data_IF_768495352038
#
_entry.id   IF_768495352038
#
_cell.length_a   1.000
_cell.length_b   1.000
_cell.length_c   1.000
_cell.angle_alpha   90.00
_cell.angle_beta   90.00
_cell.angle_gamma   90.00
#
_symmetry.space_group_name_H-M   'P 1'
#
loop_
_entity.id
_entity.type
_entity.pdbx_description
1 polymer ?
#
# COMPACT_ATOMS: atom_id res chain seq x y z
N UNK A 1 -14.04 4.81 17.32
CA UNK A 1 -12.96 4.96 18.02
C UNK A 1 -13.16 3.90 18.65
N UNK A 2 -12.05 2.58 18.81
CA UNK A 2 -11.94 1.77 19.69
C UNK A 2 -12.06 2.35 21.38
N UNK A 3 -12.06 1.54 22.17
CA UNK A 3 -12.43 1.22 23.50
C UNK A 3 -11.62 2.40 24.55
N UNK A 4 -10.23 2.34 23.72
CA UNK A 4 -9.41 2.71 24.33
C UNK A 4 -8.84 3.81 24.45
N UNK A 5 -9.51 4.55 23.42
CA UNK A 5 -8.94 6.29 23.13
C UNK A 5 -8.41 6.92 22.13
N UNK A 6 -7.57 5.70 21.70
CA UNK A 6 -6.20 5.52 21.26
C UNK A 6 -6.28 5.11 19.77
N UNK A 7 -5.36 5.57 18.73
CA UNK A 7 -5.44 5.13 17.59
C UNK A 7 -4.60 4.31 17.43
N UNK A 8 -4.14 2.32 17.19
CA UNK A 8 -3.63 1.82 16.92
C UNK A 8 -2.87 2.04 15.65
N UNK A 9 -0.99 1.71 15.61
CA UNK A 9 -0.93 1.95 14.04
C UNK A 9 -1.50 0.74 13.22
N UNK A 10 -2.46 -0.40 13.22
CA UNK A 10 -3.20 -1.20 12.53
C UNK A 10 -4.38 -0.10 12.29
N UNK A 11 -4.86 0.66 13.26
CA UNK A 11 -6.32 1.54 12.68
C UNK A 11 -5.82 2.41 11.85
N UNK A 12 -4.67 3.59 12.31
CA UNK A 12 -4.20 4.26 11.19
C UNK A 12 -3.84 4.08 9.85
N UNK A 13 -3.43 2.57 9.99
CA UNK A 13 -3.37 2.02 8.42
C UNK A 13 -4.25 1.93 8.01
N UNK A 14 -5.54 0.89 8.25
CA UNK A 14 -6.66 1.21 7.45
C UNK A 14 -7.12 2.71 7.37
N UNK A 15 -7.20 3.22 8.07
CA UNK A 15 -7.61 4.25 7.80
C UNK A 15 -7.31 5.10 6.78
N UNK A 16 -6.02 4.80 6.81
CA UNK A 16 -5.24 6.01 5.61
C UNK A 16 -5.34 4.94 3.94
N UNK A 17 -5.59 3.65 4.25
CA UNK A 17 -6.11 2.95 3.20
C UNK A 17 -7.77 3.20 2.41
N UNK A 18 -8.11 3.72 3.21
CA UNK A 18 -9.65 4.00 2.75
C UNK A 18 -9.43 5.69 2.27
N UNK A 19 -8.37 6.28 2.88
CA UNK A 19 -8.53 7.91 2.19
C UNK A 19 -7.88 7.76 0.69
N UNK A 20 -6.54 6.83 1.03
CA UNK A 20 -6.01 6.79 -0.51
C UNK A 20 -7.06 5.56 -1.66
N UNK A 21 -8.43 5.18 -1.21
CA UNK A 21 -9.13 4.53 -2.12
C UNK A 21 -10.05 5.71 -2.45
N UNK A 22 -10.73 6.55 -1.52
CA UNK A 22 -10.99 7.46 -1.85
C UNK A 22 -10.48 8.61 -3.01
N UNK A 23 -9.03 8.61 -2.59
CA UNK A 23 -8.53 9.63 -3.63
C UNK A 23 -8.09 9.16 -4.72
N UNK A 24 -7.84 7.81 -4.61
CA UNK A 24 -8.39 7.15 -6.08
C UNK A 24 -9.39 7.18 -6.88
N UNK A 25 -10.61 7.01 -6.13
CA UNK A 25 -12.01 7.12 -6.70
C UNK A 25 -12.00 8.74 -7.21
N UNK A 26 -11.77 9.92 -5.99
CA UNK A 26 -11.64 10.95 -6.51
C UNK A 26 -10.82 11.32 -8.03
N UNK A 27 -9.90 10.41 -8.54
CA UNK A 27 -8.88 10.72 -9.60
C UNK A 27 -9.40 10.22 -11.35
N UNK A 28 -10.54 9.22 -10.93
CA UNK A 28 -11.41 8.81 -11.98
C UNK A 28 -12.18 10.00 -12.42
N UNK A 29 -12.92 10.20 -11.53
CA UNK A 29 -13.98 11.13 -11.31
C UNK A 29 -14.16 12.75 -12.27
N UNK A 30 -12.50 12.91 -12.49
CA UNK A 30 -11.96 14.14 -12.66
C UNK A 30 -11.71 14.12 -14.00
N UNK A 31 -13.43 14.04 -14.72
CA UNK A 31 -13.40 14.59 -16.22
C UNK A 31 -13.26 16.52 -15.96
N UNK A 32 -12.16 17.38 -15.46
CA UNK A 32 -12.15 18.37 -15.25
C UNK A 32 -10.76 18.79 -17.21
N UNK A 33 -12.36 18.65 -18.42
CA UNK A 33 -11.75 19.38 -19.08
C UNK A 33 -12.87 20.91 -19.11
N UNK A 34 -11.82 21.83 -19.05
CA UNK A 34 -12.27 22.98 -19.23
C UNK A 34 -11.14 23.95 -19.99
N UNK A 35 -11.19 24.71 -20.83
CA UNK A 35 -9.47 25.40 -20.89
C UNK A 35 -9.37 26.49 -20.35
N UNK A 36 -10.19 26.84 -19.48
CA UNK A 36 -9.57 27.88 -19.11
C UNK A 36 -9.32 27.93 -17.41
N UNK A 37 -8.53 27.68 -16.80
CA UNK A 37 -8.31 27.18 -15.36
C UNK A 37 -6.64 27.03 -14.65
N UNK A 38 -6.30 27.97 -14.55
CA UNK A 38 -4.57 27.72 -14.21
C UNK A 38 -5.27 27.23 -12.91
N UNK A 39 -4.90 25.65 -13.09
CA UNK A 39 -4.77 25.01 -11.18
C UNK A 39 -3.73 25.72 -10.55
N UNK A 40 -3.47 26.20 -9.47
CA UNK A 40 -2.50 26.35 -8.82
C UNK A 40 -2.30 25.22 -8.11
N UNK A 41 -0.81 24.78 -8.73
CA UNK A 41 -0.33 23.56 -7.94
C UNK A 41 0.11 23.61 -6.46
N UNK A 42 -1.35 23.53 -5.49
CA UNK A 42 -1.24 23.98 -4.32
C UNK A 42 -0.07 22.64 -3.93
N UNK A 43 0.96 22.41 -3.07
CA UNK A 43 2.53 21.97 -2.70
C UNK A 43 1.33 21.09 -2.03
N UNK A 44 1.26 19.79 -2.64
CA UNK A 44 0.96 18.27 -2.20
C UNK A 44 1.72 18.36 -0.64
N UNK A 45 1.42 17.79 0.41
CA UNK A 45 1.97 17.37 1.86
C UNK A 45 2.58 16.49 1.71
N UNK A 46 3.50 15.74 2.59
CA UNK A 46 4.27 14.19 2.49
C UNK A 46 3.27 13.56 2.01
N UNK A 47 2.49 13.11 3.05
CA UNK A 47 1.39 12.30 2.65
C UNK A 47 0.22 11.72 1.69
N UNK A 48 -0.22 13.06 1.50
CA UNK A 48 -0.70 13.02 -0.15
C UNK A 48 0.45 12.60 -1.50
N UNK A 49 1.60 13.13 -1.50
CA UNK A 49 2.56 12.46 -2.23
C UNK A 49 3.02 11.08 -2.33
N UNK A 50 2.73 10.27 -0.75
CA UNK A 50 2.68 8.87 -0.50
C UNK A 50 1.76 8.40 -1.18
N UNK A 51 0.14 9.15 -1.33
CA UNK A 51 -0.53 8.46 -1.25
C UNK A 51 -0.76 8.65 -3.04
N UNK A 52 -0.45 9.54 -3.99
CA UNK A 52 -0.43 9.74 -5.01
C UNK A 52 0.74 8.99 -5.69
N UNK A 53 1.69 8.49 -4.74
CA UNK A 53 2.85 7.49 -5.48
C UNK A 53 2.57 6.06 -5.74
N UNK A 54 1.33 5.90 -5.06
CA UNK A 54 0.52 4.10 -4.88
C UNK A 54 -0.30 3.93 -6.05
N UNK A 55 -1.05 5.14 -5.66
CA UNK A 55 -2.05 5.60 -6.97
C UNK A 55 -0.85 5.00 -8.47
N UNK A 56 -0.24 5.78 -8.52
CA UNK A 56 0.69 6.15 -10.10
C UNK A 56 1.53 4.61 -9.84
N UNK A 57 1.76 4.30 -9.03
CA UNK A 57 2.78 2.66 -8.96
C UNK A 57 1.30 1.70 -9.48
N UNK A 58 0.11 1.55 -9.05
CA UNK A 58 -1.22 0.89 -9.22
C UNK A 58 -1.56 1.19 -10.66
N UNK A 59 -1.35 2.08 -11.08
CA UNK A 59 -1.75 2.42 -12.55
C UNK A 59 -0.35 2.31 -13.69
N UNK A 60 0.46 2.02 -12.53
CA UNK A 60 1.52 1.92 -13.27
C UNK A 60 1.80 0.40 -13.85
N UNK A 61 1.00 -0.91 -13.61
CA UNK A 61 0.72 -1.97 -13.57
C UNK A 61 -0.76 -2.45 -13.96
N UNK A 62 -2.04 -1.72 -13.81
CA UNK A 62 -2.96 -2.02 -13.73
C UNK A 62 -3.49 -1.87 -15.54
N UNK A 63 -2.76 -1.03 -15.84
CA UNK A 63 -3.32 -0.65 -17.90
C UNK A 63 -2.43 -1.41 -18.71
N UNK A 64 -1.44 -2.19 -18.53
CA UNK A 64 -1.17 -3.13 -19.35
C UNK A 64 -2.02 -4.11 -20.10
N UNK A 65 -2.86 -4.97 -19.10
CA UNK A 65 -3.49 -5.84 -20.06
C UNK A 65 -4.91 -5.68 -19.24
N UNK A 66 -5.94 -6.31 -19.83
CA UNK A 66 -7.47 -6.34 -19.20
C UNK A 66 -8.12 -5.12 -19.09
N UNK A 67 -8.54 -5.36 -17.93
CA UNK A 67 -9.79 -3.75 -17.23
C UNK A 67 -8.12 -2.91 -16.73
N UNK A 68 -8.73 -1.64 -17.01
CA UNK A 68 -7.14 -0.50 -16.80
C UNK A 68 -7.14 -0.05 -15.49
N UNK A 69 -8.47 -0.49 -14.62
CA UNK A 69 -8.63 -0.40 -12.84
C UNK A 69 -8.07 -1.46 -12.03
N UNK A 70 -7.89 -2.41 -12.55
CA UNK A 70 -8.05 -3.27 -11.95
C UNK A 70 -6.43 -4.15 -12.24
N UNK A 71 -5.70 -5.03 -11.30
CA UNK A 71 -4.70 -6.15 -11.55
C UNK A 71 -4.98 -7.57 -12.07
N UNK A 72 -4.26 -7.51 -13.26
CA UNK A 72 -4.73 -9.19 -13.50
C UNK A 72 -3.42 -10.10 -12.13
N UNK A 73 -3.81 -11.50 -12.33
CA UNK A 73 -2.49 -11.66 -11.41
C UNK A 73 -1.07 -11.67 -12.09
N UNK A 74 -1.18 -11.72 -13.31
CA UNK A 74 0.15 -11.05 -14.14
C UNK A 74 0.62 -9.86 -13.66
N UNK A 75 0.19 -8.94 -13.76
CA UNK A 75 0.22 -7.53 -13.55
C UNK A 75 0.28 -7.72 -11.86
N UNK A 76 -0.17 -8.50 -10.70
CA UNK A 76 0.07 -8.30 -9.34
C UNK A 76 1.26 -9.33 -9.11
N UNK A 77 2.00 -10.02 -9.86
CA UNK A 77 3.40 -10.30 -9.69
C UNK A 77 4.56 -9.62 -10.19
N UNK A 78 4.01 -9.19 -11.53
CA UNK A 78 4.80 -7.51 -12.21
C UNK A 78 5.12 -7.01 -11.16
N UNK A 79 4.43 -6.05 -10.01
CA UNK A 79 3.93 -4.90 -9.60
C UNK A 79 4.72 -5.48 -8.39
N UNK A 80 4.32 -6.74 -7.84
CA UNK A 80 5.37 -7.30 -6.44
C UNK A 80 6.75 -7.53 -6.63
N UNK A 81 7.21 -7.92 -7.62
CA UNK A 81 8.58 -8.38 -8.12
C UNK A 81 9.28 -6.98 -8.32
N UNK A 82 8.98 -5.87 -8.88
CA UNK A 82 9.65 -4.78 -8.87
C UNK A 82 9.37 -3.89 -7.85
N UNK A 83 8.37 -3.33 -7.29
CA UNK A 83 8.32 -2.36 -6.03
C UNK A 83 8.54 -2.95 -4.77
N UNK A 84 8.03 -4.62 -4.85
CA UNK A 84 8.37 -4.57 -3.32
C UNK A 84 9.40 -6.23 -2.93
N UNK A 85 10.01 -5.98 -3.93
CA UNK A 85 11.92 -6.94 -4.08
C UNK A 85 12.17 -6.86 -3.00
N UNK A 86 12.32 -5.54 -1.97
CA UNK A 86 13.55 -5.93 -0.71
C UNK A 86 12.66 -6.87 0.33
N UNK A 87 11.51 -6.40 0.53
CA UNK A 87 10.34 -7.06 1.50
C UNK A 87 10.16 -8.41 1.18
N UNK A 88 9.72 -8.51 0.32
CA UNK A 88 9.35 -9.87 -0.21
C UNK A 88 11.23 -10.83 -0.91
N UNK A 89 11.79 -10.48 -0.25
CA UNK A 89 13.19 -10.82 -0.32
C UNK A 89 13.28 -12.22 0.00
N UNK A 90 13.02 -12.59 1.15
CA UNK A 90 12.28 -13.72 2.32
C UNK A 90 11.32 -14.29 2.47
N UNK A 91 10.56 -13.73 1.66
CA UNK A 91 8.72 -14.51 1.79
C UNK A 91 8.57 -14.85 0.60
N UNK A 92 9.42 -14.67 -0.45
CA UNK A 92 9.43 -15.30 -1.99
C UNK A 92 9.45 -17.16 -1.73
N UNK A 93 9.52 -17.51 -0.58
CA UNK A 93 9.99 -18.88 -0.51
C UNK A 93 8.66 -19.72 0.63
N UNK A 94 7.49 -18.56 0.76
CA UNK A 94 6.65 -19.07 1.28
C UNK A 94 5.35 -19.11 1.21
N UNK A 95 5.08 -18.27 -0.11
CA UNK A 95 3.60 -17.73 -0.40
C UNK A 95 3.90 -17.85 -2.19
N UNK A 96 3.04 -18.26 -2.79
CA UNK A 96 2.98 -18.24 -4.28
C UNK A 96 1.80 -17.06 -4.23
N UNK A 97 1.90 -16.67 -5.64
CA UNK A 97 1.68 -15.26 -6.40
C UNK A 97 0.00 -15.89 -6.30
N UNK A 98 -0.55 -17.20 -6.36
CA UNK A 98 -2.04 -17.83 -6.07
C UNK A 98 -2.26 -17.35 -4.72
N UNK A 99 -1.34 -17.70 -3.97
CA UNK A 99 -2.11 -17.79 -2.86
C UNK A 99 -2.27 -15.92 -2.31
N UNK A 100 -0.82 -15.52 -2.62
CA UNK A 100 -1.31 -13.36 -2.79
C UNK A 100 -2.80 -13.17 -3.15
N UNK A 101 -2.64 -13.65 -4.63
CA UNK A 101 -3.78 -12.99 -5.15
C UNK A 101 -5.42 -13.77 -4.30
N UNK A 102 -5.02 -15.11 -4.10
CA UNK A 102 -6.79 -15.23 -3.78
C UNK A 102 -6.84 -14.48 -1.90
N UNK A 103 -6.31 -13.74 -1.14
CA UNK A 103 -5.97 -13.48 0.31
C UNK A 103 -6.47 -12.16 -0.14
N UNK A 104 -6.23 -11.54 -1.69
CA UNK A 104 -6.31 -10.25 -2.06
C UNK A 104 -7.77 -10.12 -2.13
N UNK A 105 -8.41 -10.73 -3.15
CA UNK A 105 -9.54 -10.81 -4.24
C UNK A 105 -10.50 -11.53 -3.22
N UNK A 106 -11.05 -10.50 -2.67
CA UNK A 106 -12.17 -10.50 -1.39
C UNK A 106 -13.26 -10.43 -2.48
N UNK A 107 -14.06 -10.07 -3.66
CA UNK A 107 -14.89 -9.94 -4.22
C UNK A 107 -15.11 -11.11 -5.00
N UNK A 108 -13.74 -12.15 -5.08
CA UNK A 108 -13.62 -13.27 -6.18
C UNK A 108 -14.16 -12.92 -7.81
N UNK A 109 -13.61 -11.79 -8.15
CA UNK A 109 -13.64 -11.02 -9.74
C UNK A 109 -12.12 -12.21 -10.82
N UNK A 110 -11.68 -12.41 -9.63
CA UNK A 110 -10.14 -13.21 -10.07
C UNK A 110 -9.08 -11.68 -11.13
N UNK A 111 -9.82 -10.54 -10.15
CA UNK A 111 -8.88 -9.48 -10.57
C UNK A 111 -8.61 -8.42 -8.88
N UNK A 112 -7.24 -7.90 -8.88
CA UNK A 112 -7.36 -6.97 -7.34
C UNK A 112 -7.91 -5.77 -8.38
N UNK A 113 -8.63 -5.12 -7.48
CA UNK A 113 -8.90 -3.73 -7.83
C UNK A 113 -7.70 -3.05 -6.61
N UNK A 114 -7.73 -1.46 -6.82
CA UNK A 114 -7.09 -0.52 -5.69
C UNK A 114 -7.32 -0.99 -4.26
N UNK A 115 -8.16 -1.07 -4.03
CA UNK A 115 -8.31 -1.25 -2.59
C UNK A 115 -8.44 -2.49 -2.09
N UNK A 116 -8.59 -3.46 -3.02
CA UNK A 116 -7.90 -4.63 -2.54
C UNK A 116 -6.00 -4.70 -2.23
N UNK A 117 -5.91 -4.29 -3.47
CA UNK A 117 -4.40 -3.43 -3.61
C UNK A 117 -4.05 -2.89 -1.77
N UNK A 118 -4.66 -2.44 -1.62
CA UNK A 118 -4.42 -1.62 -0.08
C UNK A 118 -4.35 -2.74 0.39
N UNK A 119 -4.92 -3.66 0.31
CA UNK A 119 -5.17 -4.65 2.03
C UNK A 119 -3.19 -4.81 2.05
N UNK A 120 -2.70 -5.14 0.83
CA UNK A 120 -1.14 -5.64 0.85
C UNK A 120 -0.51 -4.42 1.06
N UNK A 121 -0.60 -2.93 0.97
CA UNK A 121 0.20 -2.18 1.40
C UNK A 121 -0.13 -2.34 2.99
N UNK A 122 -1.19 -2.37 3.37
CA UNK A 122 -1.60 -2.26 5.15
C UNK A 122 -0.61 -3.42 5.84
N UNK A 123 -0.68 -4.33 5.25
CA UNK A 123 -0.18 -5.85 6.21
C UNK A 123 1.04 -5.43 5.85
N UNK A 124 2.17 -5.23 4.92
CA UNK A 124 3.06 -5.01 4.28
C UNK A 124 3.79 -4.04 5.62
N UNK A 125 3.32 -2.70 5.58
CA UNK A 125 3.54 -1.51 6.45
C UNK A 125 2.86 -2.23 8.18
N UNK A 126 2.39 -2.78 8.73
CA UNK A 126 1.95 -3.05 9.79
C UNK A 126 3.60 -4.12 10.17
N UNK A 127 4.18 -5.01 9.39
CA UNK A 127 4.37 -5.79 9.57
C UNK A 127 6.34 -5.06 9.75
N UNK A 128 6.20 -4.14 8.68
CA UNK A 128 7.41 -3.57 9.21
C UNK A 128 7.67 -2.51 9.76
N UNK A 129 6.40 -2.21 10.60
CA UNK A 129 6.55 -1.66 11.66
C UNK A 129 6.95 -1.92 12.84
N UNK A 130 6.40 -3.24 13.34
CA UNK A 130 6.86 -4.77 14.03
C UNK A 130 8.18 -4.54 14.41
N UNK A 131 8.62 -5.04 12.87
CA UNK A 131 10.04 -5.35 12.62
C UNK A 131 10.94 -4.03 13.33
N UNK A 132 10.37 -2.43 13.27
CA UNK A 132 11.11 -1.65 13.50
C UNK A 132 11.38 -1.72 14.89
N UNK A 133 10.36 -1.81 15.57
CA UNK A 133 10.20 -1.97 17.02
C UNK A 133 11.06 -3.19 17.81
N UNK A 134 10.82 -4.65 17.51
CA UNK A 134 11.76 -5.45 17.63
C UNK A 134 13.24 -4.90 17.23
N UNK A 135 13.60 -4.40 16.19
CA UNK A 135 15.44 -4.36 16.01
C UNK A 135 15.92 -3.37 16.83
N UNK A 136 15.11 -1.88 16.74
CA UNK A 136 15.16 -0.43 18.69
C UNK A 136 15.54 -1.57 19.72
N UNK A 137 14.50 -2.59 20.18
CA UNK A 137 14.82 -3.18 21.37
C UNK A 137 15.99 -3.75 21.57
N UNK A 138 16.00 -4.49 20.68
CA UNK A 138 17.07 -5.56 21.08
C UNK A 138 19.09 -4.74 20.91
N UNK A 139 18.88 -3.45 20.61
CA UNK A 139 20.02 -2.61 20.21
C UNK A 139 19.85 -2.26 21.43
N UNK A 140 18.59 -1.12 22.33
CA UNK A 140 18.88 -1.21 23.46
C UNK A 140 19.57 -1.93 24.63
N UNK A 141 19.27 -3.57 24.69
CA UNK A 141 19.36 -4.67 25.36
C UNK A 141 21.09 -4.78 25.54
N UNK A 142 21.63 -4.27 23.66
CA UNK A 142 22.88 -4.68 23.72
C UNK A 142 23.92 -3.43 24.64
N UNK A 143 23.45 -2.58 24.23
CA UNK A 143 23.94 -1.13 25.18
C UNK A 143 24.38 -1.49 26.61
N UNK A 144 23.40 -2.26 27.22
CA UNK A 144 23.24 -2.46 28.55
C UNK A 144 24.10 -3.79 28.87
N UNK A 145 24.01 -4.77 27.85
CA UNK A 145 25.54 -5.47 28.28
C UNK A 145 26.92 -5.38 27.88
N UNK A 146 27.16 -4.00 27.85
CA UNK A 146 28.52 -3.79 27.48
C UNK A 146 28.91 -2.51 28.61
N UNK A 147 27.96 -2.42 29.54
CA UNK A 147 28.31 -1.48 30.40
C UNK A 147 28.67 -1.92 32.00
N UNK A 148 28.44 -3.54 31.89
CA UNK A 148 28.69 -3.96 33.34
C UNK A 148 30.17 -5.69 32.86
#
# INVERSE_FOLDING_TARGET
LNKDKELSFEEFTIVLSKLADDAHRISHGSERCGPDGQQSQEQLSEMEKAMDAIIDVFHQFSRREGDRDTLTKKELKMMIDKQLANYLKHVKNKATIDQIMKDLDVNKDAQISFGEMMLLVTRVTCATHEHLHEVEDHQHQHQHQHQH
#
